data_IF_858042270305
#
_entry.id   IF_858042270305
#
_cell.length_a   1.000
_cell.length_b   1.000
_cell.length_c   1.000
_cell.angle_alpha   90.00
_cell.angle_beta   90.00
_cell.angle_gamma   90.00
#
_symmetry.space_group_name_H-M   'P 1'
#
loop_
_entity.id
_entity.type
_entity.pdbx_description
1 polymer ?
#
# COMPACT_ATOMS: atom_id res chain seq x y z
N UNK A 1 69.07 2.21 -5.95
CA UNK A 1 68.20 1.24 -6.65
C UNK A 1 67.38 0.95 -6.05
N UNK A 2 66.29 2.27 -5.61
CA UNK A 2 64.98 1.63 -4.52
C UNK A 2 63.68 2.98 -4.76
N UNK A 3 63.45 3.21 -6.08
CA UNK A 3 63.33 4.54 -6.11
C UNK A 3 61.51 4.22 -7.00
N UNK A 4 61.25 3.31 -6.86
CA UNK A 4 59.94 2.85 -8.21
C UNK A 4 58.83 1.71 -7.27
N UNK A 5 58.73 1.82 -6.11
CA UNK A 5 57.79 0.98 -5.28
C UNK A 5 56.88 1.62 -4.70
N UNK A 6 56.23 3.17 -5.21
CA UNK A 6 55.73 3.95 -4.59
C UNK A 6 54.37 4.53 -5.16
N UNK A 7 54.41 3.99 -6.52
CA UNK A 7 53.32 4.11 -7.56
C UNK A 7 51.99 3.02 -7.95
N UNK A 8 51.94 1.77 -7.57
CA UNK A 8 51.02 0.84 -7.35
C UNK A 8 50.15 0.86 -6.25
N UNK A 9 49.95 1.54 -5.56
CA UNK A 9 48.88 1.58 -4.25
C UNK A 9 47.98 2.95 -3.97
N UNK A 10 47.50 3.38 -5.55
CA UNK A 10 46.69 4.21 -5.43
C UNK A 10 45.97 3.82 -6.68
N UNK A 11 45.31 2.51 -6.77
CA UNK A 11 44.19 2.09 -7.59
C UNK A 11 43.22 1.01 -7.20
N UNK A 12 43.26 0.66 -6.25
CA UNK A 12 41.91 -0.23 -5.60
C UNK A 12 41.79 0.50 -4.26
N UNK A 13 40.57 1.14 -4.12
CA UNK A 13 39.69 1.63 -3.31
C UNK A 13 38.20 2.52 -3.30
N UNK A 14 38.48 2.40 -4.73
CA UNK A 14 36.84 3.05 -5.43
C UNK A 14 35.82 1.97 -5.06
N UNK A 15 35.57 1.83 -4.20
CA UNK A 15 34.61 0.08 -3.78
C UNK A 15 33.84 0.13 -2.48
N UNK A 16 34.24 1.28 -1.60
CA UNK A 16 33.05 1.69 -0.28
C UNK A 16 32.43 2.83 -0.06
N UNK A 17 31.63 2.87 -1.41
CA UNK A 17 30.65 4.13 -1.47
C UNK A 17 29.62 3.80 -1.07
N UNK A 18 29.11 3.51 0.49
CA UNK A 18 27.75 2.84 1.36
C UNK A 18 26.91 3.89 1.32
N UNK A 19 26.73 4.58 0.49
CA UNK A 19 25.70 5.34 0.39
C UNK A 19 24.31 4.95 1.15
N UNK A 20 23.88 5.55 1.57
CA UNK A 20 22.54 4.92 2.80
C UNK A 20 21.49 5.33 1.45
N UNK A 21 21.22 4.08 0.64
CA UNK A 21 20.28 4.14 -0.25
C UNK A 21 18.97 4.47 0.30
N UNK A 22 18.42 5.59 0.07
CA UNK A 22 17.14 6.50 0.45
C UNK A 22 15.60 4.79 0.19
N UNK A 23 14.91 5.36 1.04
CA UNK A 23 13.90 4.48 1.00
C UNK A 23 12.87 4.99 0.34
N UNK A 24 13.30 5.16 -1.75
CA UNK A 24 12.40 5.63 -2.28
C UNK A 24 11.49 4.43 -2.35
N UNK A 25 11.34 3.46 -1.61
CA UNK A 25 10.49 1.83 -1.99
C UNK A 25 9.20 1.70 -0.91
N UNK A 26 9.15 2.81 -0.17
CA UNK A 26 7.91 2.54 1.10
C UNK A 26 6.79 3.72 1.04
N UNK A 27 5.46 3.36 0.21
CA UNK A 27 4.65 4.47 0.74
C UNK A 27 4.39 4.44 2.04
N UNK A 28 3.51 5.62 2.54
CA UNK A 28 3.09 5.62 3.47
C UNK A 28 1.62 5.87 3.46
N UNK A 29 -0.01 5.34 4.29
CA UNK A 29 -0.96 6.13 4.62
C UNK A 29 -1.41 7.38 5.71
N UNK A 30 -1.64 8.54 4.71
CA UNK A 30 -1.56 9.43 5.98
C UNK A 30 -3.27 9.53 6.19
N UNK A 31 -3.62 8.98 7.34
CA UNK A 31 -4.71 8.84 7.60
C UNK A 31 -4.97 10.33 8.82
N UNK A 32 -6.29 10.46 8.82
CA UNK A 32 -6.96 11.93 9.14
C UNK A 32 -7.75 11.94 10.06
N UNK A 33 -8.29 10.85 10.58
CA UNK A 33 -9.23 10.51 11.66
C UNK A 33 -8.92 10.69 12.78
N UNK A 34 -8.67 12.14 13.38
CA UNK A 34 -8.14 12.46 14.74
C UNK A 34 -7.90 13.76 15.12
N UNK A 35 -8.81 14.17 16.04
CA UNK A 35 -8.41 15.66 16.39
C UNK A 35 -7.24 16.55 16.95
N UNK A 36 -5.98 15.67 16.96
CA UNK A 36 -4.83 15.99 17.36
C UNK A 36 -3.74 15.89 16.80
N UNK A 37 -3.75 15.92 14.84
CA UNK A 37 -2.61 15.37 13.91
C UNK A 37 -2.03 16.62 14.05
N UNK A 38 -0.57 16.72 13.77
CA UNK A 38 -0.01 17.76 12.92
C UNK A 38 -0.45 18.34 11.56
N UNK A 39 -0.21 19.46 11.39
CA UNK A 39 -0.64 20.29 10.39
C UNK A 39 0.27 19.80 9.08
N UNK A 40 -0.53 19.95 7.44
CA UNK A 40 -0.07 19.42 6.76
C UNK A 40 1.42 20.06 5.92
N UNK A 41 1.76 20.89 6.16
CA UNK A 41 3.22 21.73 7.08
C UNK A 41 4.31 20.75 7.55
N UNK A 42 4.02 20.65 8.65
CA UNK A 42 4.94 19.61 9.49
C UNK A 42 4.87 17.79 9.40
N UNK A 43 3.84 17.75 8.68
CA UNK A 43 3.43 16.35 7.97
C UNK A 43 4.37 15.94 6.78
N UNK A 44 4.41 17.25 6.09
CA UNK A 44 5.48 17.31 4.78
C UNK A 44 7.46 17.01 4.95
N UNK A 45 7.40 18.25 6.33
CA UNK A 45 8.56 18.32 6.96
C UNK A 45 8.85 16.80 7.39
N UNK A 46 8.19 16.29 7.71
CA UNK A 46 8.33 14.96 8.64
C UNK A 46 9.22 13.82 7.35
N UNK A 47 8.15 13.60 6.66
CA UNK A 47 8.12 12.95 5.51
C UNK A 47 9.42 12.90 4.51
N UNK A 48 9.80 14.27 4.66
CA UNK A 48 11.02 14.97 4.33
C UNK A 48 12.71 14.19 4.90
N UNK A 49 12.21 13.96 6.36
CA UNK A 49 13.35 13.99 7.11
C UNK A 49 13.41 12.92 7.07
N UNK A 50 12.51 11.59 6.74
CA UNK A 50 12.11 10.66 7.27
C UNK A 50 12.76 9.92 5.27
N UNK A 51 12.42 10.12 4.16
CA UNK A 51 12.76 9.86 3.03
C UNK A 51 11.64 9.33 2.72
N UNK A 52 10.02 9.99 3.03
CA UNK A 52 9.24 9.28 2.67
C UNK A 52 8.81 9.65 1.22
N UNK A 53 8.71 9.22 0.01
CA UNK A 53 8.47 10.34 -1.37
C UNK A 53 7.07 9.70 -2.11
N UNK A 54 6.40 8.83 -1.37
CA UNK A 54 4.84 8.52 -2.01
C UNK A 54 3.87 8.42 -0.55
N UNK A 55 2.48 8.96 -0.78
CA UNK A 55 1.79 9.20 0.36
C UNK A 55 0.36 8.72 -0.43
N UNK A 56 -0.55 8.17 0.66
CA UNK A 56 -2.06 7.87 -0.02
C UNK A 56 -2.59 8.80 1.50
N UNK A 57 -3.99 9.19 0.80
CA UNK A 57 -4.59 10.26 1.51
C UNK A 57 -6.22 9.93 1.40
N UNK A 58 -7.12 9.60 2.15
CA UNK A 58 -7.91 8.61 2.06
C UNK A 58 -9.60 9.78 1.76
N UNK A 59 -8.83 10.91 1.22
CA UNK A 59 -9.84 12.06 0.31
C UNK A 59 -9.24 12.80 -0.67
N UNK A 60 -9.61 13.92 -0.82
CA UNK A 60 -8.99 15.09 -1.53
C UNK A 60 -8.70 16.65 -1.10
N UNK A 61 -8.48 16.29 0.52
CA UNK A 61 -8.14 17.37 1.36
C UNK A 61 -7.01 18.84 0.62
N UNK A 62 -7.85 19.73 0.53
CA UNK A 62 -6.85 21.21 -0.56
C UNK A 62 -6.23 21.45 0.22
N UNK A 63 -5.73 21.58 1.81
CA UNK A 63 -4.80 21.82 2.80
C UNK A 63 -3.41 21.14 2.43
N UNK A 64 -3.96 19.64 2.21
CA UNK A 64 -2.84 18.42 2.32
C UNK A 64 -2.50 18.87 0.97
N UNK A 65 -2.88 18.90 -0.40
CA UNK A 65 -2.77 18.63 -1.37
C UNK A 65 -2.43 20.25 -1.95
N UNK A 66 -2.58 21.38 -1.02
CA UNK A 66 -1.85 22.81 -1.35
C UNK A 66 -0.40 22.15 -0.60
N UNK A 67 0.07 22.48 0.75
CA UNK A 67 1.07 22.43 1.29
C UNK A 67 1.96 20.92 0.69
N UNK A 68 1.70 20.24 -0.11
CA UNK A 68 2.45 19.22 -0.92
C UNK A 68 2.72 19.77 -2.53
N UNK A 69 2.60 21.24 -2.45
CA UNK A 69 2.63 21.34 -4.14
C UNK A 69 4.30 21.75 -4.01
N UNK A 70 5.25 21.05 -5.05
CA UNK A 70 6.39 20.84 -5.53
C UNK A 70 6.97 20.19 -4.39
N UNK A 71 7.03 19.46 -3.33
CA UNK A 71 7.42 18.60 -2.67
C UNK A 71 8.02 17.55 -3.75
N UNK A 72 7.35 17.20 -4.53
CA UNK A 72 8.03 15.75 -5.68
C UNK A 72 7.42 14.14 -4.82
N UNK A 73 6.45 14.29 -3.58
CA UNK A 73 6.22 13.85 -3.19
C UNK A 73 4.72 13.29 -3.71
N UNK A 74 4.94 11.90 -4.38
CA UNK A 74 3.54 10.88 -5.01
C UNK A 74 2.30 11.17 -4.22
N UNK A 75 1.50 11.74 -4.55
CA UNK A 75 0.16 11.48 -3.90
C UNK A 75 -0.62 10.67 -4.28
N UNK A 76 -1.96 9.34 -3.47
CA UNK A 76 -3.16 8.78 -4.17
C UNK A 76 -3.79 9.37 -2.73
N UNK A 77 -5.11 9.85 -4.16
CA UNK A 77 -5.85 10.60 -3.31
C UNK A 77 -6.91 9.63 -3.80
N UNK A 78 -8.45 9.45 -2.81
CA UNK A 78 -9.54 8.56 -2.96
C UNK A 78 -10.77 9.54 -3.01
N UNK A 79 -11.69 8.99 -3.61
CA UNK A 79 -12.75 9.15 -3.81
C UNK A 79 -13.79 8.08 -3.04
N UNK A 80 -14.28 8.42 -1.77
CA UNK A 80 -14.82 8.87 -1.32
C UNK A 80 -16.40 7.84 -1.42
N UNK A 81 -16.28 6.30 -0.60
CA UNK A 81 -17.63 5.05 -1.27
C UNK A 81 -19.14 6.35 -1.36
N UNK A 82 -19.44 7.17 -0.11
CA UNK A 82 -20.48 7.74 -1.04
C UNK A 82 -20.66 8.87 -1.94
N UNK A 83 -19.46 9.02 -2.59
CA UNK A 83 -19.90 10.23 -4.30
C UNK A 83 -19.38 8.71 -4.77
N UNK A 84 -19.71 7.47 -4.95
CA UNK A 84 -19.84 6.92 -6.28
C UNK A 84 -20.67 6.79 -6.90
N UNK A 85 -22.19 6.96 -6.25
CA UNK A 85 -23.53 6.97 -7.38
C UNK A 85 -23.50 8.11 -8.10
N UNK A 86 -23.05 9.46 -7.03
CA UNK A 86 -22.99 10.28 -7.83
C UNK A 86 -21.88 10.75 -9.51
N UNK A 87 -21.00 10.29 -9.06
CA UNK A 87 -19.81 9.69 -9.59
C UNK A 87 -20.26 8.78 -11.05
N UNK A 88 -21.17 8.26 -11.04
CA UNK A 88 -21.31 7.37 -12.44
C UNK A 88 -21.72 8.17 -13.56
N UNK A 89 -22.19 9.60 -13.35
CA UNK A 89 -22.43 10.74 -14.20
C UNK A 89 -21.31 11.56 -14.82
N UNK A 90 -20.75 10.85 -16.22
CA UNK A 90 -19.75 11.63 -16.65
C UNK A 90 -19.75 13.30 -16.39
N UNK A 91 -20.60 14.19 -16.08
CA UNK A 91 -20.59 15.33 -16.24
C UNK A 91 -20.19 15.65 -14.66
N UNK A 92 -20.81 15.21 -13.57
CA UNK A 92 -20.35 14.88 -11.90
C UNK A 92 -19.30 14.50 -11.88
N UNK A 93 -18.62 13.40 -12.90
CA UNK A 93 -17.02 12.90 -12.72
C UNK A 93 -16.31 13.87 -13.29
N UNK A 94 -16.42 15.07 -14.58
CA UNK A 94 -15.56 15.53 -15.08
C UNK A 94 -15.67 16.83 -13.91
N UNK A 95 -16.78 17.15 -13.58
CA UNK A 95 -16.42 18.56 -12.58
C UNK A 95 -16.29 18.11 -11.23
N UNK A 96 -16.35 16.97 -11.12
CA UNK A 96 -15.22 16.34 -9.54
C UNK A 96 -13.85 16.61 -10.03
N UNK A 97 -12.95 15.90 -11.02
CA UNK A 97 -11.73 15.94 -11.25
C UNK A 97 -11.20 17.52 -11.70
N UNK A 98 -12.37 18.26 -12.44
CA UNK A 98 -12.15 19.66 -12.49
C UNK A 98 -11.80 20.65 -11.22
N UNK A 99 -12.41 19.95 -10.06
CA UNK A 99 -12.66 20.82 -8.84
C UNK A 99 -11.52 20.54 -8.08
N UNK A 100 -11.54 19.00 -7.58
CA UNK A 100 -10.81 18.29 -7.01
C UNK A 100 -9.10 17.99 -7.12
N UNK A 101 -8.91 18.07 -8.57
CA UNK A 101 -7.51 17.50 -9.29
C UNK A 101 -6.95 18.52 -9.37
N UNK A 102 -7.69 18.97 -10.84
CA UNK A 102 -7.00 19.67 -11.65
C UNK A 102 -6.51 21.03 -11.33
N UNK A 103 -6.93 21.83 -9.82
CA UNK A 103 -6.07 23.03 -9.54
C UNK A 103 -4.86 22.78 -8.71
N UNK A 104 -4.37 21.54 -8.24
CA UNK A 104 -3.15 21.40 -7.46
C UNK A 104 -2.10 20.74 -8.94
N UNK A 105 -1.89 19.87 -9.82
CA UNK A 105 -1.34 19.56 -11.06
C UNK A 105 -1.15 20.84 -11.98
N UNK A 106 0.25 20.81 -12.19
CA UNK A 106 1.22 20.28 -11.70
C UNK A 106 2.15 20.33 -10.63
N UNK A 107 1.78 21.24 -9.74
CA UNK A 107 1.92 21.33 -8.55
C UNK A 107 2.48 20.54 -7.61
N UNK A 108 1.59 19.79 -7.16
CA UNK A 108 1.19 18.69 -6.77
C UNK A 108 1.33 17.40 -7.53
N UNK A 109 2.20 16.23 -6.74
CA UNK A 109 2.26 15.03 -8.11
C UNK A 109 1.03 14.22 -7.47
N UNK A 110 -0.15 14.33 -7.59
CA UNK A 110 -1.12 13.43 -8.02
C UNK A 110 -0.65 12.55 -8.85
N UNK A 111 -0.50 10.89 -8.11
CA UNK A 111 -0.07 9.69 -9.33
C UNK A 111 -1.24 9.24 -9.27
N UNK A 112 -2.36 8.94 -8.46
CA UNK A 112 -3.28 7.87 -8.34
C UNK A 112 -4.75 8.29 -8.22
N UNK A 113 -5.75 8.05 -8.22
CA UNK A 113 -6.94 8.35 -8.09
C UNK A 113 -7.41 6.66 -7.43
N UNK A 114 -7.75 6.54 -5.79
CA UNK A 114 -8.37 5.40 -5.52
C UNK A 114 -10.30 5.19 -5.31
N UNK A 115 -10.52 5.00 -6.34
CA UNK A 115 -11.78 5.28 -6.42
C UNK A 115 -12.39 4.39 -5.53
N UNK A 116 -13.10 4.66 -4.43
CA UNK A 116 -13.43 4.17 -3.36
C UNK A 116 -12.78 3.19 -2.23
N UNK A 117 -13.05 2.85 -1.21
CA UNK A 117 -12.04 1.88 -0.35
C UNK A 117 -12.94 1.10 0.27
N UNK A 118 -12.17 -0.55 -0.20
CA UNK A 118 -13.20 -1.86 0.31
C UNK A 118 -14.70 -1.87 -0.20
N UNK A 119 -14.71 -1.52 -1.53
CA UNK A 119 -16.25 -1.99 -2.03
C UNK A 119 -16.80 -3.18 -1.91
N UNK A 120 -15.83 -3.74 -1.89
CA UNK A 120 -16.84 -5.20 -2.01
C UNK A 120 -16.30 -6.10 -0.64
N UNK A 121 -16.09 -5.30 0.47
CA UNK A 121 -15.74 -5.98 1.73
C UNK A 121 -17.08 -6.12 2.01
N UNK A 122 -18.41 -5.38 2.14
CA UNK A 122 -19.39 -5.21 2.45
C UNK A 122 -20.75 -6.08 2.14
N UNK A 123 -21.78 -6.68 2.23
CA UNK A 123 -22.73 -7.46 0.89
C UNK A 123 -23.85 -6.12 0.14
N UNK A 124 -23.20 -5.01 0.42
CA UNK A 124 -23.78 -3.59 -0.27
C UNK A 124 -23.71 -3.86 -1.93
N UNK A 125 -24.13 -4.63 -2.72
CA UNK A 125 -24.25 -5.10 -4.03
C UNK A 125 -24.77 -3.12 -4.83
N UNK A 126 -25.40 -2.49 -3.73
CA UNK A 126 -25.71 -1.41 -4.81
C UNK A 126 -24.77 -0.50 -5.11
N UNK A 127 -24.04 -0.54 -3.99
CA UNK A 127 -22.46 0.47 -3.76
C UNK A 127 -21.52 0.13 -4.42
N UNK A 128 -21.06 -1.94 -4.79
CA UNK A 128 -20.68 -2.01 -5.18
C UNK A 128 -20.96 -2.09 -7.10
N UNK A 129 -21.93 -2.07 -7.22
CA UNK A 129 -22.90 -2.02 -9.01
C UNK A 129 -22.32 -0.36 -9.22
N UNK A 130 -21.86 0.70 -8.16
CA UNK A 130 -21.92 1.85 -8.80
C UNK A 130 -19.99 2.44 -9.28
N UNK A 131 -19.17 0.99 -8.54
CA UNK A 131 -17.79 0.94 -8.85
C UNK A 131 -16.92 1.18 -10.10
N UNK A 132 -17.31 0.54 -11.64
CA UNK A 132 -17.46 0.48 -12.50
C UNK A 132 -17.66 1.64 -13.19
N UNK A 133 -19.24 1.89 -12.87
CA UNK A 133 -19.38 3.15 -13.93
C UNK A 133 -18.59 4.05 -13.63
N UNK A 134 -18.32 3.99 -12.12
CA UNK A 134 -17.78 5.54 -11.69
C UNK A 134 -16.20 5.82 -12.23
N UNK A 135 -15.59 4.54 -12.05
CA UNK A 135 -14.13 4.65 -12.46
C UNK A 135 -13.87 5.06 -14.00
N UNK A 136 -15.06 4.43 -15.01
CA UNK A 136 -15.08 4.55 -16.52
C UNK A 136 -15.16 6.26 -16.66
N UNK A 137 -16.06 6.75 -15.83
CA UNK A 137 -16.34 8.30 -15.34
C UNK A 137 -15.43 9.49 -15.18
N UNK A 138 -14.53 8.53 -14.07
CA UNK A 138 -13.68 9.69 -13.29
C UNK A 138 -12.31 9.53 -14.64
N UNK A 139 -12.12 8.44 -15.39
CA UNK A 139 -10.92 8.10 -16.64
C UNK A 139 -11.51 8.89 -17.65
N UNK A 140 -12.58 9.03 -17.69
CA UNK A 140 -12.95 9.89 -19.45
C UNK A 140 -12.82 11.44 -19.08
N UNK A 141 -13.17 11.73 -17.46
CA UNK A 141 -12.64 13.08 -17.70
C UNK A 141 -11.14 13.39 -16.93
N UNK A 142 -10.64 12.23 -17.13
CA UNK A 142 -9.13 12.34 -16.74
C UNK A 142 -8.37 12.60 -18.41
N UNK A 143 -9.33 11.58 -19.13
CA UNK A 143 -8.12 11.80 -20.44
C UNK A 143 -9.09 12.82 -21.38
N UNK A 144 -10.16 13.79 -20.90
CA UNK A 144 -10.64 14.76 -21.34
C UNK A 144 -9.47 15.60 -20.93
N UNK A 145 -9.20 15.77 -19.95
CA UNK A 145 -8.31 16.80 -19.33
C UNK A 145 -6.52 16.42 -19.32
N UNK A 146 -6.38 15.63 -20.25
CA UNK A 146 -4.99 15.13 -20.76
C UNK A 146 -4.54 14.87 -19.50
N UNK A 147 -4.86 14.26 -18.47
CA UNK A 147 -4.02 13.55 -17.35
C UNK A 147 -4.04 12.33 -16.96
N UNK A 148 -4.85 11.19 -17.99
CA UNK A 148 -4.74 9.88 -18.07
C UNK A 148 -3.22 8.80 -18.17
N UNK A 149 -2.38 9.76 -18.38
CA UNK A 149 -1.31 9.64 -19.17
C UNK A 149 -0.18 9.51 -17.34
N UNK A 150 -0.69 10.67 -16.65
CA UNK A 150 -0.11 10.45 -15.46
C UNK A 150 -0.42 10.06 -14.21
N UNK A 151 -1.81 10.04 -14.11
CA UNK A 151 -2.72 9.40 -12.77
C UNK A 151 -3.43 8.33 -13.16
N UNK A 152 -2.88 7.49 -12.43
CA UNK A 152 -3.43 6.28 -12.74
C UNK A 152 -5.01 6.21 -11.99
N UNK A 153 -5.97 4.79 -11.87
CA UNK A 153 -7.14 4.65 -11.40
C UNK A 153 -7.08 3.28 -11.23
N UNK A 154 -7.46 3.19 -10.00
CA UNK A 154 -7.57 1.72 -9.10
C UNK A 154 -8.44 1.86 -7.99
N UNK A 155 -8.78 0.43 -7.28
CA UNK A 155 -9.88 0.29 -6.20
C UNK A 155 -8.90 -0.34 -5.50
N UNK A 156 -8.74 0.45 -4.06
CA UNK A 156 -8.50 -0.92 -3.12
C UNK A 156 -9.31 -1.61 -2.29
N UNK A 157 -8.97 -2.78 -2.29
CA UNK A 157 -9.94 -3.73 -2.15
C UNK A 157 -9.03 -4.26 -0.99
N UNK A 158 -10.45 -5.10 -0.06
CA UNK A 158 -9.35 -6.04 1.24
C UNK A 158 -9.35 -7.64 0.53
N UNK A 159 -8.42 -8.00 1.28
CA UNK A 159 -8.61 -9.47 1.05
C UNK A 159 -9.37 -10.25 0.89
N UNK A 160 -10.47 -9.80 1.78
CA UNK A 160 -12.22 -10.47 1.36
C UNK A 160 -12.77 -10.64 0.54
N UNK A 161 -12.21 -9.83 -0.78
CA UNK A 161 -12.72 -10.55 -2.25
C UNK A 161 -12.18 -11.84 -2.61
N UNK A 162 -11.14 -12.60 -1.72
CA UNK A 162 -11.22 -13.82 -2.28
C UNK A 162 -11.96 -14.58 -1.74
N UNK A 163 -12.19 -15.57 -2.25
CA UNK A 163 -12.97 -17.09 -2.01
C UNK A 163 -11.86 -18.23 -1.34
N UNK A 164 -10.73 -18.45 -2.25
CA UNK A 164 -9.52 -19.32 -2.04
C UNK A 164 -8.59 -17.94 -1.73
N UNK A 165 -7.44 -18.29 -0.68
CA UNK A 165 -6.70 -17.74 -0.42
C UNK A 165 -4.73 -18.98 -0.44
N UNK A 166 -5.90 -19.76 -0.01
CA UNK A 166 -4.57 -21.09 0.40
C UNK A 166 -4.75 -21.99 -0.39
N UNK A 167 -3.42 -22.57 -0.77
CA UNK A 167 -2.06 -22.13 -0.94
C UNK A 167 -2.83 -20.90 -1.81
N UNK A 168 -1.31 -20.26 -2.25
CA UNK A 168 -1.31 -19.34 -3.27
C UNK A 168 -2.12 -19.53 -4.47
N UNK A 169 -1.26 -20.46 -5.19
CA UNK A 169 -2.18 -21.07 -6.16
C UNK A 169 -3.75 -21.31 -6.17
N UNK A 170 -4.30 -21.54 -4.98
CA UNK A 170 -5.74 -21.90 -5.29
C UNK A 170 -6.70 -20.52 -5.39
N UNK A 171 -5.80 -19.17 -5.28
CA UNK A 171 -6.11 -17.70 -5.36
C UNK A 171 -7.60 -17.31 -6.36
N UNK A 172 -8.59 -17.86 -5.76
CA UNK A 172 -10.06 -17.06 -6.60
C UNK A 172 -10.77 -16.06 -5.83
N UNK A 173 -11.24 -15.42 -6.44
CA UNK A 173 -12.26 -14.09 -6.54
C UNK A 173 -13.32 -14.83 -6.33
N UNK A 174 -14.61 -14.20 -5.12
CA UNK A 174 -15.83 -14.86 -4.67
C UNK A 174 -16.72 -14.85 -5.76
N UNK A 175 -17.79 -15.58 -6.10
CA UNK A 175 -18.27 -15.62 -7.33
C UNK A 175 -19.63 -14.73 -7.59
N UNK A 176 -19.48 -14.07 -6.21
CA UNK A 176 -20.98 -13.58 -6.05
C UNK A 176 -20.20 -12.12 -6.39
N UNK A 177 -18.82 -11.57 -6.71
CA UNK A 177 -18.00 -10.32 -7.41
C UNK A 177 -17.72 -10.74 -8.22
N UNK A 178 -17.32 -11.82 -8.88
CA UNK A 178 -16.83 -12.37 -10.05
C UNK A 178 -17.07 -11.10 -11.51
N UNK A 179 -18.88 -10.99 -11.60
CA UNK A 179 -19.08 -10.52 -12.34
C UNK A 179 -18.48 -8.67 -12.81
N UNK A 180 -18.71 -8.30 -11.47
CA UNK A 180 -17.54 -6.81 -11.49
C UNK A 180 -16.67 -6.53 -11.46
N UNK A 181 -15.96 -7.41 -10.68
CA UNK A 181 -14.44 -7.94 -10.84
C UNK A 181 -13.93 -8.16 -12.26
N UNK A 182 -14.78 -9.00 -12.98
CA UNK A 182 -13.94 -9.15 -14.34
C UNK A 182 -14.00 -8.05 -15.03
N UNK A 183 -15.18 -7.32 -15.20
CA UNK A 183 -15.06 -5.69 -15.33
C UNK A 183 -14.03 -4.55 -15.45
N UNK A 184 -13.99 -4.39 -13.73
CA UNK A 184 -12.80 -3.39 -13.43
C UNK A 184 -11.60 -3.99 -13.79
N UNK A 185 -11.24 -5.61 -13.73
CA UNK A 185 -9.68 -6.67 -14.31
C UNK A 185 -9.83 -5.85 -15.70
N UNK A 186 -10.58 -6.00 -16.56
CA UNK A 186 -10.56 -5.25 -18.04
C UNK A 186 -10.35 -3.77 -18.05
N UNK A 187 -11.06 -2.94 -17.34
CA UNK A 187 -10.58 -1.69 -17.01
C UNK A 187 -9.13 -1.28 -16.77
N UNK A 188 -8.37 -2.04 -15.46
CA UNK A 188 -7.14 -1.96 -15.62
C UNK A 188 -5.86 -2.55 -16.43
N UNK A 189 -6.18 -3.53 -17.14
CA UNK A 189 -5.26 -4.06 -18.34
C UNK A 189 -5.92 -3.17 -19.07
N UNK A 190 -6.82 -2.57 -19.47
CA UNK A 190 -6.68 -1.53 -20.52
C UNK A 190 -5.77 -0.29 -20.39
N UNK A 191 -6.06 0.11 -19.04
CA UNK A 191 -5.59 1.56 -18.91
C UNK A 191 -4.09 1.03 -18.25
N UNK A 192 -3.08 0.63 -18.45
CA UNK A 192 -2.43 -0.45 -17.60
C UNK A 192 -2.32 0.09 -15.76
N UNK A 193 -3.36 -0.05 -15.69
CA UNK A 193 -3.09 0.37 -14.06
C UNK A 193 -3.27 -0.82 -12.69
N UNK A 194 -2.69 -0.57 -12.09
CA UNK A 194 -2.54 -1.86 -11.00
C UNK A 194 -4.01 -1.92 -10.29
N UNK A 195 -4.38 -3.48 -9.85
CA UNK A 195 -4.69 -4.08 -8.86
C UNK A 195 -3.75 -3.14 -7.80
N UNK A 196 -5.36 -2.47 -6.38
CA UNK A 196 -4.33 -2.48 -5.34
C UNK A 196 -5.27 -3.20 -3.95
N UNK A 197 -4.55 -4.07 -3.40
CA UNK A 197 -4.86 -4.52 -2.44
C UNK A 197 -4.71 -4.39 -0.82
N UNK A 198 -5.22 -4.26 0.16
CA UNK A 198 -5.44 -3.86 1.66
C UNK A 198 -5.08 -5.53 1.68
N UNK A 199 -4.05 -5.64 2.54
CA UNK A 199 -3.01 -7.08 2.72
C UNK A 199 -2.58 -6.78 4.44
N UNK A 200 -2.99 -7.66 4.97
CA UNK A 200 -2.67 -7.65 6.64
C UNK A 200 -2.98 -8.90 7.15
N UNK A 201 -1.18 -9.08 6.89
CA UNK A 201 -0.79 -10.59 8.04
C UNK A 201 -1.42 -10.46 9.79
N UNK A 202 -1.37 -9.49 9.72
CA UNK A 202 -1.63 -9.67 11.05
C UNK A 202 -3.55 -10.18 11.51
N UNK A 203 -4.66 -9.90 10.89
CA UNK A 203 -5.55 -10.48 10.73
C UNK A 203 -5.85 -11.81 10.67
N UNK A 204 -5.07 -12.44 10.09
CA UNK A 204 -5.00 -13.53 9.99
C UNK A 204 -4.47 -14.38 11.38
N UNK A 205 -3.26 -13.97 11.94
CA UNK A 205 -2.50 -14.15 12.58
C UNK A 205 -3.72 -14.39 14.00
N UNK A 206 -4.26 -13.20 14.39
CA UNK A 206 -5.02 -12.68 15.51
C UNK A 206 -5.98 -13.53 15.32
N UNK A 207 -6.60 -14.26 14.12
CA UNK A 207 -7.82 -15.32 13.82
C UNK A 207 -7.22 -16.58 14.40
N UNK A 208 -6.19 -16.89 14.30
CA UNK A 208 -5.53 -18.14 14.34
C UNK A 208 -4.55 -18.14 14.92
N UNK A 209 -4.04 -17.46 16.09
CA UNK A 209 -2.77 -17.68 16.37
C UNK A 209 -1.84 -18.98 17.08
N UNK A 210 -2.70 -20.20 17.33
CA UNK A 210 -2.56 -21.47 17.64
C UNK A 210 -1.45 -22.12 16.08
N UNK A 211 -2.25 -21.93 14.97
CA UNK A 211 -2.12 -22.79 13.66
C UNK A 211 -1.28 -21.45 12.63
N UNK A 212 -0.85 -20.42 12.68
CA UNK A 212 -0.33 -19.23 12.33
C UNK A 212 1.31 -19.00 12.62
N UNK A 213 2.15 -19.29 12.21
CA UNK A 213 3.58 -19.02 13.39
C UNK A 213 3.59 -17.91 13.25
N UNK A 214 4.02 -16.85 14.19
CA UNK A 214 4.32 -15.54 14.08
C UNK A 214 5.32 -14.97 13.46
N UNK A 215 6.45 -15.55 13.42
CA UNK A 215 7.72 -15.59 12.55
C UNK A 215 6.92 -15.05 11.06
N UNK A 216 6.17 -15.78 10.82
CA UNK A 216 6.05 -16.08 9.45
C UNK A 216 4.95 -14.65 8.97
N UNK A 217 4.06 -14.25 9.94
CA UNK A 217 3.37 -13.16 9.89
C UNK A 217 4.22 -11.93 10.01
N UNK A 218 5.45 -11.84 10.76
CA UNK A 218 6.23 -11.01 11.09
C UNK A 218 7.21 -10.61 9.94
N UNK A 219 7.51 -11.42 8.64
CA UNK A 219 7.97 -11.07 7.94
C UNK A 219 9.83 -11.76 8.32
N UNK A 220 9.40 -12.64 9.96
CA UNK A 220 11.14 -12.95 10.28
C UNK A 220 11.51 -14.13 9.03
N UNK A 221 12.78 -14.61 10.04
CA UNK A 221 12.93 -16.02 9.22
C UNK A 221 12.44 -17.24 9.57
N UNK A 222 11.89 -17.72 8.66
CA UNK A 222 11.05 -18.99 9.24
C UNK A 222 11.17 -20.27 8.30
N UNK A 223 10.73 -21.42 8.33
CA UNK A 223 10.84 -22.50 7.54
C UNK A 223 9.95 -22.27 6.37
N UNK A 224 9.08 -21.20 6.30
CA UNK A 224 8.34 -20.60 5.06
C UNK A 224 7.30 -21.82 4.82
N UNK A 225 5.88 -21.65 4.30
CA UNK A 225 5.20 -23.03 3.26
C UNK A 225 5.57 -22.59 1.54
N UNK A 226 5.88 -24.19 1.48
CA UNK A 226 5.54 -24.62 0.01
C UNK A 226 4.07 -24.44 -0.27
N UNK A 227 3.85 -24.12 -1.75
CA UNK A 227 2.55 -23.99 -2.71
C UNK A 227 2.78 -25.59 -3.27
N UNK A 228 1.71 -26.46 -2.74
CA UNK A 228 1.91 -28.11 -3.42
C UNK A 228 1.83 -28.25 -5.14
N UNK A 229 1.54 -27.06 -5.45
CA UNK A 229 0.85 -26.85 -7.06
C UNK A 229 1.93 -26.48 -7.84
N UNK A 230 2.51 -25.12 -7.15
CA UNK A 230 3.68 -24.06 -8.16
C UNK A 230 4.81 -24.66 -7.65
N UNK A 231 5.41 -25.38 -6.71
CA UNK A 231 6.59 -25.13 -5.47
C UNK A 231 7.00 -24.02 -5.49
N UNK A 232 6.75 -23.22 -5.46
CA UNK A 232 6.87 -21.61 -4.54
C UNK A 232 6.48 -21.65 -3.46
N UNK A 233 7.96 -20.86 -3.16
CA UNK A 233 8.41 -21.25 -1.45
C UNK A 233 7.89 -19.86 -1.05
N UNK A 234 7.04 -19.64 0.24
CA UNK A 234 6.75 -18.53 0.55
C UNK A 234 7.32 -18.42 1.88
N UNK A 235 8.34 -17.52 2.10
CA UNK A 235 8.43 -17.17 3.97
C UNK A 235 8.19 -16.00 4.42
N UNK A 236 6.94 -15.38 3.53
CA UNK A 236 6.14 -14.72 4.39
C UNK A 236 4.67 -14.78 3.99
N UNK A 237 3.50 -14.40 4.73
CA UNK A 237 1.93 -13.87 4.52
C UNK A 237 1.91 -13.17 3.40
N UNK A 238 2.62 -11.81 3.74
CA UNK A 238 2.15 -10.79 2.90
C UNK A 238 2.29 -11.35 1.49
N UNK A 239 3.39 -11.90 1.09
CA UNK A 239 3.71 -12.23 -0.04
C UNK A 239 2.83 -13.46 -0.89
N UNK A 240 2.71 -14.33 0.18
CA UNK A 240 1.70 -15.39 0.01
C UNK A 240 0.35 -14.52 -0.50
N UNK A 241 -0.35 -13.39 -0.22
CA UNK A 241 -1.88 -12.62 -0.27
C UNK A 241 -1.10 -12.48 -1.37
N UNK A 242 -0.68 -11.42 -1.34
CA UNK A 242 -0.12 -10.35 -2.81
C UNK A 242 -0.22 -11.42 -4.33
N UNK A 243 0.18 -12.78 -4.02
CA UNK A 243 0.39 -13.86 -5.21
C UNK A 243 -0.89 -14.58 -5.33
N UNK A 244 -1.76 -14.96 -4.30
CA UNK A 244 -3.04 -15.64 -4.09
C UNK A 244 -4.06 -14.35 -5.07
N UNK A 245 -3.82 -13.49 -4.64
CA UNK A 245 -4.64 -12.24 -5.57
C UNK A 245 -4.34 -12.40 -7.21
N UNK A 246 -2.52 -12.39 -7.22
CA UNK A 246 -2.32 -12.59 -9.04
C UNK A 246 -2.68 -13.72 -9.23
N UNK A 247 -2.84 -15.12 -8.45
CA UNK A 247 -3.43 -16.29 -9.45
C UNK A 247 -5.31 -15.80 -9.59
N UNK A 248 -5.66 -15.48 -8.89
CA UNK A 248 -6.92 -15.12 -8.84
C UNK A 248 -7.51 -14.39 -10.21
N UNK A 249 -6.48 -13.11 -10.02
CA UNK A 249 -6.77 -12.65 -11.50
C UNK A 249 -6.16 -13.30 -12.45
N UNK A 250 -5.49 -14.13 -12.76
CA UNK A 250 -4.86 -15.21 -13.88
C UNK A 250 -5.95 -16.08 -14.33
N UNK A 251 -6.71 -16.55 -13.16
CA UNK A 251 -7.71 -17.26 -13.64
C UNK A 251 -8.87 -16.66 -14.25
N UNK A 252 -8.94 -15.64 -13.83
CA UNK A 252 -9.95 -14.60 -14.50
C UNK A 252 -9.10 -14.06 -15.96
N UNK A 253 -7.81 -14.65 -16.22
CA UNK A 253 -8.06 -14.25 -17.69
C UNK A 253 -6.61 -12.90 -17.25
N UNK A 254 -6.49 -12.27 -16.48
CA UNK A 254 -5.82 -11.37 -16.28
C UNK A 254 -4.68 -11.21 -15.62
N UNK A 255 -3.19 -12.32 -16.03
CA UNK A 255 -2.56 -12.72 -15.06
C UNK A 255 -1.69 -11.32 -15.35
N UNK A 256 -1.92 -10.45 -16.35
CA UNK A 256 -0.77 -9.56 -16.71
C UNK A 256 -0.71 -8.31 -15.88
N UNK A 257 -1.70 -8.00 -15.10
CA UNK A 257 -1.92 -7.10 -14.23
C UNK A 257 -0.88 -7.11 -13.13
N UNK A 258 -0.40 -5.67 -12.98
CA UNK A 258 0.26 -5.50 -11.63
C UNK A 258 -0.38 -5.19 -10.34
N UNK A 259 -0.04 -5.91 -9.24
CA UNK A 259 -1.01 -5.77 -8.13
C UNK A 259 0.43 -4.52 -7.04
N UNK A 260 -0.31 -3.79 -6.39
CA UNK A 260 0.69 -2.82 -5.17
C UNK A 260 -0.72 -3.35 -3.88
N UNK A 261 0.16 -3.11 -2.85
CA UNK A 261 -0.34 -3.24 -1.76
C UNK A 261 -0.75 -1.63 -1.37
N UNK A 262 -2.05 -1.44 -1.15
CA UNK A 262 -2.58 -0.12 -0.62
C UNK A 262 -2.63 0.08 0.91
N UNK A 263 -2.52 -1.02 1.60
CA UNK A 263 -2.26 -0.92 2.64
C UNK A 263 -1.81 -1.99 3.53
N UNK A 264 -0.82 -2.03 4.54
CA UNK A 264 -0.65 -3.36 5.62
C UNK A 264 0.19 -2.49 6.62
N UNK A 265 0.20 -3.33 7.36
CA UNK A 265 0.05 -2.53 8.81
C UNK A 265 0.05 -3.66 9.83
N UNK A 266 0.73 -3.26 11.41
CA UNK A 266 0.67 -4.29 12.60
C UNK A 266 -0.08 -3.09 13.39
N UNK A 267 -0.85 -3.65 14.52
CA UNK A 267 -1.28 -2.40 15.82
C UNK A 267 -0.19 -2.80 16.66
N UNK A 268 -0.26 -1.22 17.75
CA UNK A 268 0.91 -1.33 18.67
C UNK A 268 0.26 -1.88 20.03
N UNK A 269 -1.28 -1.73 19.90
CA UNK A 269 -2.17 -1.98 21.03
C UNK A 269 -3.72 -2.38 20.72
N UNK A 270 -3.88 -3.11 21.10
CA UNK A 270 -5.15 -4.08 20.92
C UNK A 270 -6.45 -4.27 22.17
N UNK A 271 -7.18 -4.66 21.56
CA UNK A 271 -8.01 -5.20 22.65
C UNK A 271 -8.18 -6.32 23.41
N UNK A 272 -7.97 -7.32 24.35
CA UNK A 272 -7.45 -8.00 25.05
C UNK A 272 -7.96 -9.63 24.40
N UNK A 273 -8.89 -9.65 22.84
CA UNK A 273 -9.02 -10.70 22.04
C UNK A 273 -8.31 -10.44 20.78
N UNK A 274 -7.36 -9.58 20.30
CA UNK A 274 -6.68 -8.67 19.19
C UNK A 274 -5.34 -9.39 19.69
N UNK A 275 -4.93 -10.56 19.60
CA UNK A 275 -3.81 -11.59 19.84
C UNK A 275 -2.52 -11.01 19.19
N UNK A 276 -1.51 -10.86 18.83
CA UNK A 276 -0.29 -10.34 18.95
C UNK A 276 -0.09 -8.47 18.60
N UNK A 277 -1.25 -7.60 19.18
CA UNK A 277 -1.42 -6.42 19.15
C UNK A 277 -0.46 -5.47 20.37
N UNK A 278 1.00 -5.52 19.96
CA UNK A 278 1.82 -4.79 20.66
C UNK A 278 2.78 -4.15 20.38
N UNK A 279 3.42 -3.46 21.07
CA UNK A 279 4.61 -2.71 20.13
C UNK A 279 5.77 -3.40 19.66
N UNK A 280 5.62 -4.70 20.55
CA UNK A 280 7.08 -5.44 20.00
C UNK A 280 6.75 -6.00 18.73
N UNK A 281 5.70 -6.70 18.62
CA UNK A 281 5.38 -6.64 17.19
C UNK A 281 5.21 -6.39 16.04
N UNK A 282 4.63 -4.66 16.75
CA UNK A 282 4.62 -3.51 15.51
C UNK A 282 5.96 -3.36 14.39
N UNK A 283 6.48 -2.91 16.39
CA UNK A 283 8.09 -2.57 15.86
C UNK A 283 8.63 -3.62 14.39
N UNK A 284 8.26 -5.04 14.33
CA UNK A 284 9.39 -5.84 14.00
C UNK A 284 8.69 -5.95 12.59
N UNK A 285 7.70 -6.11 12.31
CA UNK A 285 6.80 -6.07 11.57
C UNK A 285 7.33 -5.21 10.43
N UNK A 286 7.17 -3.40 10.92
CA UNK A 286 7.58 -2.62 9.91
C UNK A 286 8.60 -2.42 9.97
N UNK A 287 9.76 -2.93 10.49
CA UNK A 287 11.12 -2.82 10.51
C UNK A 287 11.23 -3.97 9.09
N UNK A 288 10.78 -4.78 9.32
CA UNK A 288 11.23 -5.91 8.32
C UNK A 288 10.94 -5.46 7.04
N UNK A 289 8.93 -4.72 7.44
CA UNK A 289 8.57 -4.62 5.77
C UNK A 289 9.90 -3.64 5.24
N UNK A 290 10.14 -2.64 5.96
CA UNK A 290 11.07 -1.89 5.48
C UNK A 290 12.46 -2.68 4.90
N UNK A 291 12.72 -3.06 5.28
CA UNK A 291 14.28 -3.96 5.30
C UNK A 291 13.80 -4.71 3.54
N UNK A 292 12.66 -5.75 3.87
CA UNK A 292 12.56 -6.00 2.05
C UNK A 292 12.10 -4.75 1.49
N UNK A 293 11.52 -3.55 1.58
CA UNK A 293 11.43 -2.80 0.19
C UNK A 293 12.85 -1.91 0.24
N UNK A 294 13.80 -2.15 1.18
CA UNK A 294 15.22 -1.77 0.66
C UNK A 294 15.86 -2.53 -0.02
N UNK A 295 15.47 -3.72 -0.54
CA UNK A 295 16.06 -4.70 -1.06
C UNK A 295 15.68 -4.60 -2.46
N UNK A 296 14.05 -3.98 -2.23
CA UNK A 296 13.12 -4.40 -4.01
C UNK A 296 12.36 -5.34 -4.06
N UNK A 297 12.18 -6.27 -3.02
CA UNK A 297 11.84 -7.87 -3.28
C UNK A 297 10.73 -7.29 -3.94
N UNK A 298 10.65 -8.88 -4.87
CA UNK A 298 9.06 -8.75 -5.06
C UNK A 298 9.02 -10.09 -4.94
N UNK A 299 7.24 -11.09 -5.47
CA UNK A 299 7.28 -12.14 -4.66
C UNK A 299 7.77 -13.28 -5.16
N UNK A 300 7.34 -14.28 -4.23
CA UNK A 300 8.21 -15.86 -4.87
C UNK A 300 7.65 -16.07 -6.81
N UNK A 301 6.09 -15.45 -6.78
CA UNK A 301 5.22 -15.82 -8.50
C UNK A 301 6.19 -14.56 -9.16
N UNK A 302 6.40 -12.99 -8.37
CA UNK A 302 6.78 -12.21 -9.24
C UNK A 302 8.46 -11.66 -8.62
N UNK A 303 9.21 -12.69 -9.30
CA UNK A 303 10.68 -12.17 -8.07
C UNK A 303 11.17 -11.32 -8.68
N UNK A 304 11.31 -10.57 -9.87
CA UNK A 304 11.91 -9.59 -10.38
C UNK A 304 11.01 -8.52 -10.63
N UNK A 305 9.33 -8.47 -10.16
CA UNK A 305 9.06 -7.13 -9.81
C UNK A 305 8.99 -6.53 -8.72
N UNK A 306 9.79 -5.96 -8.07
CA UNK A 306 9.45 -5.39 -7.36
C UNK A 306 7.85 -5.31 -6.57
N UNK A 307 7.54 -5.80 -5.13
CA UNK A 307 5.94 -5.02 -4.67
C UNK A 307 5.86 -3.84 -4.15
N UNK A 308 5.10 -2.70 -4.69
CA UNK A 308 4.90 -1.43 -4.35
C UNK A 308 4.22 -2.05 -3.17
N UNK A 309 4.29 -1.19 -2.05
CA UNK A 309 3.76 -0.81 -0.39
C UNK A 309 3.27 0.40 -0.09
N UNK A 310 2.37 0.26 0.45
CA UNK A 310 1.66 1.54 1.22
C UNK A 310 1.78 0.92 2.59
N UNK A 311 2.35 1.29 4.04
CA UNK A 311 2.29 1.13 5.30
C UNK A 311 1.22 1.91 5.97
N UNK A 312 0.14 0.89 6.76
CA UNK A 312 -0.37 1.90 7.61
C UNK A 312 -0.35 1.71 9.00
N UNK A 313 -0.52 2.91 9.64
CA UNK A 313 -0.16 4.48 8.99
C UNK A 313 1.14 5.16 9.58
N UNK A 314 0.92 6.75 9.29
CA UNK A 314 1.52 7.38 9.62
C UNK A 314 1.55 7.65 11.16
N UNK A 315 0.32 7.77 11.37
CA UNK A 315 -0.24 8.40 13.04
C UNK A 315 -0.58 7.28 13.52
N UNK A 316 -1.18 7.69 15.12
CA UNK A 316 -2.14 6.79 15.56
C UNK A 316 -3.53 7.92 15.10
N UNK A 317 -4.71 7.36 14.78
CA UNK A 317 -6.01 8.11 14.59
C UNK A 317 -6.84 7.90 15.80
N UNK A 318 -6.92 8.28 16.70
CA UNK A 318 -7.56 8.81 17.96
C UNK A 318 -8.91 8.24 18.17
N UNK A 319 -9.92 8.96 16.93
CA UNK A 319 -11.53 9.12 16.42
C UNK A 319 -11.52 8.01 15.69
N UNK A 320 -10.82 6.76 15.10
CA UNK A 320 -11.02 5.48 14.31
C UNK A 320 -12.05 5.12 15.34
N UNK A 321 -13.11 4.47 14.36
CA UNK A 321 -14.05 3.61 15.55
C UNK A 321 -14.08 2.46 15.57
N UNK A 322 -14.37 1.58 16.01
CA UNK A 322 -14.07 0.16 16.23
C UNK A 322 -12.85 -0.71 17.17
N UNK A 323 -12.28 -1.60 17.36
CA UNK A 323 -11.74 -2.10 18.32
C UNK A 323 -10.46 -1.16 18.31
N UNK A 324 -9.98 -1.03 19.60
CA UNK A 324 -8.73 -0.61 20.20
C UNK A 324 -7.19 -0.33 19.14
N UNK A 325 -7.38 -1.42 18.58
CA UNK A 325 -6.70 -1.79 17.37
C UNK A 325 -6.36 -0.81 16.41
N UNK A 326 -7.39 -0.36 15.77
CA UNK A 326 -7.72 0.57 14.92
C UNK A 326 -7.15 2.07 15.10
N UNK A 327 -7.83 2.17 16.28
CA UNK A 327 -6.37 3.92 17.10
C UNK A 327 -5.10 3.56 16.94
N UNK A 328 -4.27 2.37 16.77
CA UNK A 328 -2.85 1.99 17.52
C UNK A 328 -2.01 1.60 16.16
N UNK A 329 -2.57 1.74 15.00
CA UNK A 329 -1.78 1.43 13.71
C UNK A 329 -0.46 2.15 13.23
N UNK A 330 -0.40 3.73 13.55
CA UNK A 330 0.95 4.55 13.60
C UNK A 330 1.95 4.29 13.99
N UNK A 331 2.88 4.66 12.94
CA UNK A 331 4.44 4.85 13.32
C UNK A 331 4.74 5.62 14.26
N UNK A 332 3.68 6.75 14.55
CA UNK A 332 3.93 8.05 15.08
C UNK A 332 2.71 8.26 15.98
N UNK A 333 3.20 9.13 17.02
CA UNK A 333 1.59 9.48 17.67
C UNK A 333 1.90 10.38 16.96
N UNK A 334 0.36 11.58 17.96
CA UNK A 334 0.04 12.63 16.72
C UNK A 334 1.13 13.86 17.39
N UNK A 335 1.98 13.57 18.54
CA UNK A 335 3.11 14.68 19.18
C UNK A 335 4.43 14.64 17.79
N UNK A 336 4.15 13.49 17.14
CA UNK A 336 5.40 13.64 16.38
C UNK A 336 6.21 12.08 16.99
N UNK A 337 6.21 12.19 18.46
CA UNK A 337 7.18 10.93 18.74
C UNK A 337 6.66 9.23 18.36
N UNK A 338 7.99 8.51 17.91
CA UNK A 338 7.48 7.52 17.11
C UNK A 338 7.07 6.35 18.27
N UNK A 339 6.30 5.62 17.90
CA UNK A 339 5.97 4.34 18.94
C UNK A 339 6.71 3.63 19.21
N UNK A 340 7.68 3.25 18.25
CA UNK A 340 8.37 1.99 18.75
C UNK A 340 10.04 2.47 17.33
N UNK A 341 10.99 2.13 17.87
CA UNK A 341 11.71 2.78 17.33
C UNK A 341 12.89 1.98 16.17
N UNK A 342 12.12 2.29 14.81
CA UNK A 342 12.59 1.30 13.55
C UNK A 342 13.49 1.69 12.97
N UNK A 343 14.00 2.05 13.58
CA UNK A 343 15.57 2.54 12.91
C UNK A 343 17.15 2.01 14.08
N UNK A 344 16.70 0.75 14.79
CA UNK A 344 16.90 0.39 15.93
C UNK A 344 17.84 -0.77 15.29
N UNK A 345 18.63 -0.57 13.92
CA UNK A 345 19.28 -1.71 13.09
C UNK A 345 20.34 -1.99 14.58
N UNK A 346 20.15 -3.30 15.25
CA UNK A 346 20.78 -4.33 15.88
C UNK A 346 21.94 -4.50 15.29
N UNK A 347 22.96 -3.90 15.80
CA UNK A 347 24.51 -4.36 15.60
C UNK A 347 24.89 -5.18 17.00
N UNK A 348 24.55 -6.09 16.60
CA UNK A 348 24.92 -7.48 17.58
C UNK A 348 25.50 -8.32 16.17
#
# INVERSE_FOLDING_TARGET
MFFHILLLFLLSLSGFGGGLRGVTSLGINYGQIGNNLPSPDKVLDMLTALRITKVRIYDTNPEILSAFANSKVEIIVTVENEMLAQLMDPQQALQWVTSRIKPYVPATKITGIAVGNEVFTDDDLTLMETLVPAILSIHTALTQLGLDTTIKISTPSSLAVLQESYPPSAGSFKPEITQIMSQFLQFLSTTKSPFWINAYPYFAYKDNPDSIPLQYVLLNPNPGMMDPFTNLRYDNMLYAQADAVLFAMAKMGFGGIEVRISETGWPSKGDPDETGACVENAAEYNRNLLRRQMRNEGTPLRPNLRLEIYLFALFNEDMKPGPTSERNYGLFQPDGTMISNLFRLGVE
#
